data_IF_830443412808
#
_entry.id   IF_830443412808
#
_cell.length_a   1.000
_cell.length_b   1.000
_cell.length_c   1.000
_cell.angle_alpha   90.00
_cell.angle_beta   90.00
_cell.angle_gamma   90.00
#
_symmetry.space_group_name_H-M   'P 1'
#
loop_
_entity.id
_entity.type
_entity.pdbx_description
1 polymer ?
#
# COMPACT_ATOMS: atom_id res chain seq x y z
N UNK A 1 -81.52 -4.45 34.19
CA UNK A 1 -81.92 -5.79 33.37
C UNK A 1 -80.88 -5.99 32.12
N UNK A 2 -81.18 -7.34 32.46
CA UNK A 2 -81.70 -8.38 31.22
C UNK A 2 -80.57 -8.51 30.56
N UNK A 3 -79.62 -9.77 30.17
CA UNK A 3 -79.92 -10.89 30.17
C UNK A 3 -78.84 -11.12 28.86
N UNK A 4 -78.03 -12.24 28.62
CA UNK A 4 -78.11 -13.49 27.70
C UNK A 4 -77.82 -13.16 26.72
N UNK A 5 -77.19 -14.06 25.51
CA UNK A 5 -76.95 -15.95 26.01
C UNK A 5 -75.33 -16.32 25.40
N UNK A 6 -74.84 -17.31 25.49
CA UNK A 6 -74.38 -18.54 24.97
C UNK A 6 -74.99 -19.06 23.91
N UNK A 7 -75.01 -19.76 23.40
CA UNK A 7 -73.73 -21.20 23.26
C UNK A 7 -73.24 -21.58 21.85
N UNK A 8 -72.06 -22.16 22.13
CA UNK A 8 -71.36 -23.48 22.06
C UNK A 8 -70.53 -23.78 20.39
N UNK A 9 -69.63 -24.47 21.12
CA UNK A 9 -69.18 -26.04 20.45
C UNK A 9 -68.46 -25.73 19.18
N UNK A 10 -67.09 -26.35 18.54
CA UNK A 10 -66.80 -26.62 17.69
C UNK A 10 -65.22 -27.19 17.81
N UNK A 11 -65.25 -28.46 18.44
CA UNK A 11 -64.12 -29.09 18.90
C UNK A 11 -63.99 -29.85 17.16
N UNK A 12 -62.57 -28.87 16.92
CA UNK A 12 -61.70 -29.51 14.90
C UNK A 12 -60.28 -29.86 16.01
N UNK A 13 -60.18 -31.33 15.76
CA UNK A 13 -58.81 -32.07 16.12
C UNK A 13 -57.93 -31.31 15.10
N UNK A 14 -56.93 -30.97 15.49
CA UNK A 14 -55.77 -30.17 13.83
C UNK A 14 -54.78 -31.49 15.07
N UNK A 15 -54.07 -32.39 13.72
CA UNK A 15 -52.90 -32.93 13.95
C UNK A 15 -51.68 -32.06 14.55
N UNK A 16 -51.24 -32.17 15.45
CA UNK A 16 -49.67 -32.53 15.73
C UNK A 16 -48.85 -32.52 14.60
N UNK A 17 -48.29 -31.74 14.00
CA UNK A 17 -47.01 -32.46 13.00
C UNK A 17 -46.48 -31.75 13.92
N UNK A 18 -44.84 -32.97 13.86
CA UNK A 18 -43.86 -33.16 14.32
C UNK A 18 -42.87 -31.66 13.79
N UNK A 19 -42.61 -30.46 14.78
CA UNK A 19 -41.43 -29.81 14.24
C UNK A 19 -40.26 -30.31 13.83
N UNK A 20 -40.00 -30.71 12.47
CA UNK A 20 -39.09 -31.04 12.21
C UNK A 20 -37.83 -30.46 12.80
N UNK A 21 -37.03 -30.91 13.50
CA UNK A 21 -35.14 -30.34 13.94
C UNK A 21 -34.61 -29.77 12.98
N UNK A 22 -34.44 -28.42 12.54
CA UNK A 22 -33.39 -27.88 11.80
C UNK A 22 -32.63 -28.53 12.24
N UNK A 23 -32.31 -29.47 10.99
CA UNK A 23 -30.82 -29.60 10.89
C UNK A 23 -29.90 -28.26 10.25
N UNK A 24 -29.15 -27.84 11.79
CA UNK A 24 -28.08 -27.58 11.40
C UNK A 24 -26.92 -27.45 10.48
N UNK A 25 -26.68 -26.25 9.70
CA UNK A 25 -25.87 -26.35 8.28
C UNK A 25 -24.70 -27.11 8.47
N UNK A 26 -24.35 -28.04 8.55
CA UNK A 26 -23.20 -28.50 8.47
C UNK A 26 -22.09 -27.85 7.68
N UNK A 27 -21.03 -27.09 9.14
CA UNK A 27 -20.39 -26.45 8.80
C UNK A 27 -19.35 -27.63 7.61
N UNK A 28 -19.21 -26.80 6.26
CA UNK A 28 -18.63 -27.42 5.21
C UNK A 28 -17.19 -27.07 5.67
N UNK A 29 -16.24 -28.32 5.51
CA UNK A 29 -15.14 -28.41 6.03
C UNK A 29 -13.94 -27.88 5.11
N UNK A 30 -13.62 -26.88 5.39
CA UNK A 30 -12.90 -25.61 4.53
C UNK A 30 -11.62 -26.75 4.35
N UNK A 31 -11.62 -26.61 3.28
CA UNK A 31 -10.09 -27.59 2.87
C UNK A 31 -8.85 -27.17 3.39
N UNK A 32 -8.33 -28.28 3.77
CA UNK A 32 -6.70 -27.58 4.52
C UNK A 32 -5.92 -26.54 4.05
N UNK A 33 -5.96 -26.77 2.74
CA UNK A 33 -4.90 -25.52 1.87
C UNK A 33 -5.54 -24.37 1.98
N UNK A 34 -7.05 -23.92 2.06
CA UNK A 34 -7.61 -22.58 2.54
C UNK A 34 -7.36 -22.19 3.73
N UNK A 35 -6.86 -23.17 4.91
CA UNK A 35 -6.67 -22.84 5.91
C UNK A 35 -5.25 -22.31 6.11
N UNK A 36 -4.20 -22.90 5.19
CA UNK A 36 -3.50 -22.22 4.95
C UNK A 36 -3.08 -20.79 4.37
N UNK A 37 -4.01 -20.67 3.72
CA UNK A 37 -4.27 -19.16 3.61
C UNK A 37 -5.33 -18.13 4.52
N UNK A 38 -5.79 -19.00 5.22
CA UNK A 38 -6.63 -18.00 6.24
C UNK A 38 -5.84 -17.14 7.15
N UNK A 39 -4.40 -16.64 7.00
CA UNK A 39 -3.87 -15.70 7.83
C UNK A 39 -4.47 -14.60 7.19
N UNK A 40 -4.70 -13.99 8.36
CA UNK A 40 -5.50 -12.83 8.26
C UNK A 40 -4.65 -11.71 7.49
N UNK A 41 -5.32 -10.58 6.61
CA UNK A 41 -4.72 -9.92 5.83
C UNK A 41 -3.63 -9.25 6.55
N UNK A 42 -4.25 -8.94 7.81
CA UNK A 42 -3.20 -7.61 8.71
C UNK A 42 -1.32 -8.09 8.39
N UNK A 43 -1.27 -9.21 8.75
CA UNK A 43 -0.10 -9.84 9.28
C UNK A 43 0.56 -10.86 7.91
N UNK A 44 -0.61 -10.94 6.91
CA UNK A 44 0.50 -11.38 5.49
C UNK A 44 1.19 -10.58 4.73
N UNK A 45 0.92 -9.16 4.33
CA UNK A 45 1.80 -8.44 4.52
C UNK A 45 3.36 -8.08 5.13
N UNK A 46 3.72 -8.09 6.29
CA UNK A 46 4.26 -8.20 6.76
C UNK A 46 5.55 -9.68 6.66
N UNK A 47 4.87 -10.80 7.09
CA UNK A 47 5.67 -12.23 6.30
C UNK A 47 6.44 -12.27 5.27
N UNK A 48 5.50 -11.73 3.77
CA UNK A 48 6.10 -11.60 3.12
C UNK A 48 7.25 -10.77 3.03
N UNK A 49 6.93 -9.16 2.83
CA UNK A 49 8.16 -8.76 3.23
C UNK A 49 9.22 -8.68 4.00
N UNK A 50 9.20 -9.49 4.98
CA UNK A 50 10.23 -10.26 5.77
C UNK A 50 11.12 -11.34 5.29
N UNK A 51 9.88 -12.11 4.16
CA UNK A 51 10.86 -13.56 3.83
C UNK A 51 11.46 -12.78 2.68
N UNK A 52 11.12 -11.83 1.95
CA UNK A 52 11.94 -11.27 0.85
C UNK A 52 13.21 -10.86 1.58
N UNK A 53 12.81 -10.01 2.54
CA UNK A 53 13.86 -9.13 2.97
C UNK A 53 15.61 -9.95 3.75
N UNK A 54 14.79 -11.16 4.48
CA UNK A 54 15.59 -11.67 4.37
C UNK A 54 16.07 -13.29 3.60
N UNK A 55 15.56 -13.41 2.24
CA UNK A 55 15.98 -14.34 1.01
C UNK A 55 16.99 -12.86 0.12
N UNK A 56 16.79 -11.98 0.41
CA UNK A 56 17.52 -10.73 -0.88
C UNK A 56 18.96 -10.30 0.31
N UNK A 57 19.00 -10.49 1.19
CA UNK A 57 19.93 -10.24 2.88
C UNK A 57 21.12 -11.32 2.53
N UNK A 58 20.29 -12.27 2.75
CA UNK A 58 21.48 -13.70 3.27
C UNK A 58 21.93 -13.96 1.31
N UNK A 59 21.10 -13.85 0.30
CA UNK A 59 22.02 -14.43 -0.70
C UNK A 59 22.52 -13.21 -1.92
N UNK A 60 22.22 -11.93 -0.88
CA UNK A 60 22.95 -10.90 -1.67
C UNK A 60 23.27 -9.39 -1.11
N UNK A 61 23.53 -9.60 0.77
CA UNK A 61 23.53 -8.74 1.09
C UNK A 61 23.27 -7.12 1.12
N UNK A 62 21.89 -7.09 0.72
CA UNK A 62 21.29 -5.98 0.40
C UNK A 62 21.22 -5.11 1.70
N UNK A 63 21.51 -5.21 2.67
CA UNK A 63 21.51 -4.18 3.80
C UNK A 63 22.46 -3.76 4.12
N UNK A 64 22.76 -2.48 4.58
CA UNK A 64 23.90 -2.17 4.72
C UNK A 64 24.42 -2.41 6.47
N UNK A 65 23.69 -2.65 7.16
CA UNK A 65 23.93 -3.59 8.38
C UNK A 65 22.73 -4.08 9.51
N UNK A 66 22.27 -5.40 9.92
CA UNK A 66 21.31 -5.82 10.52
C UNK A 66 20.86 -4.68 11.71
N UNK A 67 21.78 -3.78 12.62
CA UNK A 67 21.36 -3.30 13.35
C UNK A 67 20.90 -1.91 12.88
N UNK A 68 21.15 -1.00 11.45
CA UNK A 68 20.30 -0.07 11.26
C UNK A 68 19.30 -0.31 10.66
N UNK A 69 18.60 -1.27 10.13
CA UNK A 69 17.29 -1.91 9.90
C UNK A 69 16.44 -1.89 11.04
N UNK A 70 17.33 -2.85 11.62
CA UNK A 70 16.48 -3.18 13.31
C UNK A 70 16.64 -1.85 14.12
N UNK A 71 17.22 -1.12 14.12
CA UNK A 71 16.59 0.62 14.69
C UNK A 71 16.05 1.14 13.89
N UNK A 72 15.47 0.91 12.39
CA UNK A 72 14.66 1.59 11.42
C UNK A 72 13.49 1.17 11.73
N UNK A 73 13.61 -0.34 12.29
CA UNK A 73 12.09 -0.96 13.02
C UNK A 73 11.36 -0.61 14.31
N UNK A 74 12.25 -0.36 15.19
CA UNK A 74 11.95 -0.55 16.63
C UNK A 74 11.96 1.29 16.98
N UNK A 75 12.11 2.06 15.88
CA UNK A 75 11.85 3.79 15.93
C UNK A 75 10.46 3.54 14.94
N UNK A 76 10.09 3.04 13.86
CA UNK A 76 9.15 3.27 13.22
C UNK A 76 8.00 2.73 14.75
N UNK A 77 7.93 1.20 15.21
CA UNK A 77 7.29 1.10 16.08
C UNK A 77 6.79 2.22 17.12
N UNK A 78 8.02 2.21 17.41
CA UNK A 78 7.96 3.08 18.86
C UNK A 78 7.16 4.75 18.30
N UNK A 79 7.26 4.63 17.71
CA UNK A 79 6.49 6.19 17.00
C UNK A 79 5.24 5.75 16.46
N UNK A 80 4.88 5.13 16.18
CA UNK A 80 3.82 4.57 15.79
C UNK A 80 2.47 4.24 16.92
N UNK A 81 3.72 3.42 18.78
CA UNK A 81 2.33 3.57 19.60
C UNK A 81 2.33 4.78 20.50
N UNK A 82 3.44 5.65 20.31
CA UNK A 82 3.27 7.01 20.78
C UNK A 82 2.52 7.71 20.26
N UNK A 83 2.31 8.26 18.54
CA UNK A 83 1.58 8.97 17.95
C UNK A 83 0.09 8.92 17.83
N UNK A 84 0.22 7.01 17.88
CA UNK A 84 -1.22 6.71 17.94
C UNK A 84 -2.00 6.85 19.83
N UNK A 85 -1.23 6.45 20.54
CA UNK A 85 -1.36 6.39 22.02
C UNK A 85 -2.05 8.08 21.82
N UNK A 86 -1.28 8.84 21.79
CA UNK A 86 -1.33 10.57 21.61
C UNK A 86 -2.86 11.07 20.97
N UNK A 87 -2.54 10.43 19.73
CA UNK A 87 -3.86 10.86 18.88
C UNK A 87 -5.37 10.02 19.35
N UNK A 88 -5.17 9.08 19.66
CA UNK A 88 -6.83 8.09 19.75
C UNK A 88 -6.88 7.83 20.33
N UNK A 89 -6.01 7.95 22.00
CA UNK A 89 -5.91 7.41 23.21
C UNK A 89 -5.96 5.79 23.20
N UNK A 90 -5.70 5.04 21.91
CA UNK A 90 -5.30 3.46 22.19
C UNK A 90 -4.11 2.94 21.33
N UNK A 91 -3.72 2.14 21.82
CA UNK A 91 -2.39 1.41 21.31
C UNK A 91 -3.12 0.88 19.65
N UNK A 92 -2.21 1.51 18.82
CA UNK A 92 -2.36 1.19 17.01
C UNK A 92 -1.86 -0.71 17.10
N UNK A 93 -2.25 -0.80 16.02
CA UNK A 93 -1.47 -2.00 15.51
C UNK A 93 -0.38 -2.07 14.82
N UNK A 94 0.72 -2.36 15.17
CA UNK A 94 1.56 -2.11 14.97
C UNK A 94 2.64 -2.63 13.30
N UNK A 95 1.99 -3.02 13.01
CA UNK A 95 1.80 -4.19 11.08
C UNK A 95 2.67 -3.36 10.39
N UNK A 96 1.96 -1.82 10.18
CA UNK A 96 1.84 -0.93 9.54
C UNK A 96 3.36 -0.03 9.77
N UNK A 97 4.14 -0.06 10.71
CA UNK A 97 4.88 0.66 10.94
C UNK A 97 5.95 -0.61 10.55
N UNK A 98 6.00 -1.39 11.17
CA UNK A 98 7.07 -2.11 11.46
C UNK A 98 7.03 -2.49 9.57
N UNK A 99 6.34 -2.82 8.61
CA UNK A 99 6.44 -2.51 7.06
C UNK A 99 7.16 -1.02 6.89
N UNK A 100 6.65 -0.08 7.08
CA UNK A 100 7.49 1.48 7.12
C UNK A 100 9.30 1.44 7.76
N UNK A 101 9.54 0.19 9.01
CA UNK A 101 10.56 0.73 9.19
C UNK A 101 11.57 -0.46 8.58
N UNK A 102 11.00 -1.54 8.16
CA UNK A 102 11.69 -2.62 6.74
C UNK A 102 11.81 -1.70 5.74
N UNK A 103 11.13 -1.09 5.12
CA UNK A 103 11.44 -0.38 3.79
C UNK A 103 12.34 0.91 3.95
N UNK A 104 11.99 1.52 4.90
CA UNK A 104 13.30 2.43 5.68
C UNK A 104 14.74 1.43 5.89
N UNK A 105 14.54 0.50 6.33
CA UNK A 105 15.80 -0.24 6.41
C UNK A 105 16.65 -0.82 5.18
N UNK A 106 15.88 -0.98 4.28
CA UNK A 106 16.10 -0.98 3.11
C UNK A 106 16.30 0.02 1.92
N UNK A 107 15.36 0.86 1.76
CA UNK A 107 15.83 2.22 1.39
C UNK A 107 17.22 2.73 1.08
N UNK A 108 17.39 3.35 2.69
CA UNK A 108 18.05 4.03 3.02
C UNK A 108 19.20 3.74 2.81
N UNK A 109 20.66 4.65 2.67
CA UNK A 109 21.77 4.35 2.59
C UNK A 109 22.73 5.35 2.84
N UNK A 110 23.22 5.06 4.18
CA UNK A 110 23.91 5.87 4.92
C UNK A 110 25.04 5.09 5.94
N UNK A 111 26.42 5.80 5.97
CA UNK A 111 27.13 5.04 6.92
C UNK A 111 26.98 5.59 8.56
N UNK A 112 26.05 6.64 8.43
CA UNK A 112 25.44 6.69 10.13
C UNK A 112 24.15 6.15 10.38
N UNK A 113 23.30 6.12 11.70
CA UNK A 113 22.57 5.31 11.86
C UNK A 113 21.03 6.64 11.98
N UNK A 114 21.61 8.00 12.34
CA UNK A 114 20.84 8.90 12.40
C UNK A 114 19.56 8.93 11.67
N UNK A 115 19.80 8.76 9.73
CA UNK A 115 18.89 8.85 8.76
C UNK A 115 18.11 7.55 8.68
N UNK A 116 18.27 6.45 9.55
CA UNK A 116 17.62 5.34 9.53
C UNK A 116 16.35 5.97 10.69
N UNK A 117 16.87 6.57 11.77
CA UNK A 117 15.50 6.95 13.13
C UNK A 117 15.05 8.27 12.21
N UNK A 118 15.99 9.07 11.49
CA UNK A 118 14.70 10.33 11.05
C UNK A 118 13.86 9.32 9.72
N UNK A 119 14.10 8.85 8.78
CA UNK A 119 13.32 8.43 7.75
C UNK A 119 12.08 7.84 8.28
N UNK A 120 11.97 6.85 9.47
CA UNK A 120 11.49 6.11 10.41
C UNK A 120 10.26 7.20 10.97
N UNK A 121 11.11 7.77 11.63
CA UNK A 121 10.25 9.25 12.51
C UNK A 121 9.25 9.99 11.29
N UNK A 122 9.63 10.33 10.47
CA UNK A 122 9.01 11.18 9.47
C UNK A 122 8.04 10.35 8.73
N UNK A 123 8.58 9.00 8.88
CA UNK A 123 7.63 8.54 7.78
C UNK A 123 6.23 8.27 8.58
N UNK A 124 6.49 7.82 9.67
CA UNK A 124 5.32 7.32 10.60
C UNK A 124 4.35 8.69 11.28
N UNK A 125 5.01 10.30 11.54
CA UNK A 125 4.97 11.07 11.99
C UNK A 125 3.27 11.66 11.20
N UNK A 126 4.21 11.30 9.17
CA UNK A 126 3.31 11.82 8.20
C UNK A 126 2.26 11.10 8.11
N UNK A 127 1.72 9.97 8.99
CA UNK A 127 0.73 9.43 9.07
C UNK A 127 -0.60 9.84 9.79
N UNK A 128 0.05 10.83 10.79
CA UNK A 128 -0.84 11.71 11.89
C UNK A 128 -0.92 13.38 11.41
N UNK A 129 0.13 13.89 10.95
CA UNK A 129 -0.06 15.11 10.62
C UNK A 129 -0.64 15.54 9.29
N UNK A 130 -0.02 14.32 8.06
CA UNK A 130 -0.60 14.94 6.88
C UNK A 130 -1.56 14.28 6.34
N UNK A 131 -3.02 14.35 6.92
CA UNK A 131 -3.86 14.16 6.32
C UNK A 131 -4.77 14.84 6.37
N UNK A 132 -5.71 14.84 5.37
CA UNK A 132 -7.01 15.40 4.51
C UNK A 132 -7.89 14.84 4.15
N UNK A 133 -8.86 14.45 5.20
CA UNK A 133 -10.31 14.18 5.44
C UNK A 133 -10.37 12.68 5.75
N UNK A 134 -9.68 12.44 6.97
CA UNK A 134 -9.36 11.04 6.93
C UNK A 134 -8.29 10.48 6.34
N UNK A 135 -7.86 11.04 5.34
CA UNK A 135 -6.89 9.94 3.84
C UNK A 135 -5.37 10.44 4.42
N UNK A 136 -4.48 9.39 4.34
CA UNK A 136 -3.25 10.22 4.07
C UNK A 136 -2.75 10.69 3.03
N UNK A 137 -2.25 11.84 2.92
CA UNK A 137 -2.03 12.70 1.82
C UNK A 137 -0.45 11.68 1.10
N UNK A 138 0.13 11.49 1.50
CA UNK A 138 1.49 10.60 0.90
C UNK A 138 1.52 9.17 1.12
N UNK A 139 2.26 8.31 0.99
CA UNK A 139 2.98 7.24 1.31
C UNK A 139 3.63 7.41 2.26
N UNK A 140 3.28 7.17 3.51
CA UNK A 140 4.56 7.43 4.54
C UNK A 140 5.89 7.24 4.43
N UNK A 141 6.70 5.65 3.91
CA UNK A 141 7.71 5.86 3.55
C UNK A 141 8.02 6.18 2.52
N UNK A 142 7.51 6.59 1.00
CA UNK A 142 7.95 7.57 0.29
C UNK A 142 8.34 8.97 0.60
N UNK A 143 6.86 9.37 1.56
CA UNK A 143 7.57 10.92 2.30
C UNK A 143 8.78 11.19 2.95
N UNK A 144 9.15 9.51 3.67
CA UNK A 144 10.15 9.83 5.33
C UNK A 144 11.19 9.85 4.59
N UNK A 145 11.71 8.78 3.32
CA UNK A 145 12.82 8.69 1.98
C UNK A 145 12.94 9.83 1.40
N UNK A 146 12.22 10.16 0.36
CA UNK A 146 12.27 11.70 -0.13
C UNK A 146 12.63 12.77 0.69
N UNK A 147 12.05 13.10 1.65
CA UNK A 147 12.29 14.12 2.76
C UNK A 147 14.16 14.25 3.36
N UNK A 148 14.31 12.59 3.60
CA UNK A 148 15.66 12.60 4.16
C UNK A 148 16.64 12.92 3.16
N UNK A 149 16.77 12.05 2.05
CA UNK A 149 16.97 11.59 0.53
C UNK A 149 17.27 14.12 0.45
N UNK A 150 16.59 14.87 0.23
CA UNK A 150 16.23 16.07 0.15
C UNK A 150 17.08 16.70 1.17
N UNK A 151 17.09 16.43 2.32
CA UNK A 151 17.23 17.16 3.41
C UNK A 151 18.88 17.00 3.56
N UNK A 152 19.70 15.55 2.93
CA UNK A 152 20.76 15.53 3.40
C UNK A 152 21.26 14.69 2.26
N UNK A 153 21.74 15.58 0.97
CA UNK A 153 21.42 14.36 -0.12
C UNK A 153 23.85 13.97 0.24
N UNK A 154 24.11 14.52 0.75
CA UNK A 154 25.65 14.50 1.08
C UNK A 154 25.87 13.36 1.70
N UNK A 155 24.92 12.58 2.73
CA UNK A 155 25.18 11.65 3.58
C UNK A 155 24.30 10.49 3.25
N UNK A 156 23.01 10.52 2.80
CA UNK A 156 21.77 9.86 2.67
C UNK A 156 21.62 9.79 0.69
N UNK A 157 21.82 8.27 0.70
CA UNK A 157 21.30 7.64 -0.45
C UNK A 157 20.18 6.58 -0.04
N UNK A 158 19.34 6.81 -1.81
CA UNK A 158 19.05 5.33 -1.69
C UNK A 158 19.66 4.30 -2.33
N UNK A 159 18.86 3.02 -1.89
CA UNK A 159 19.50 1.75 -2.63
C UNK A 159 19.05 1.74 -4.00
N UNK A 160 20.72 1.37 -4.94
CA UNK A 160 20.64 1.65 -6.01
C UNK A 160 21.19 0.35 -6.50
N UNK A 161 20.93 -0.80 -6.22
CA UNK A 161 21.56 -1.79 -6.08
C UNK A 161 20.94 -2.41 -7.52
N UNK A 162 21.18 -2.93 -8.26
CA UNK A 162 20.96 -3.69 -9.27
C UNK A 162 21.44 -5.09 -9.38
N UNK A 163 20.01 -6.63 -9.42
CA UNK A 163 20.64 -7.86 -9.58
C UNK A 163 21.76 -8.06 -10.41
N UNK A 164 21.90 -7.45 -11.38
CA UNK A 164 22.59 -7.88 -12.62
C UNK A 164 22.06 -8.89 -13.30
N UNK A 165 22.77 -10.26 -13.30
CA UNK A 165 22.26 -11.07 -14.64
C UNK A 165 21.43 -12.05 -13.43
N UNK A 166 21.17 -12.08 -11.95
CA UNK A 166 20.94 -12.99 -11.48
C UNK A 166 19.81 -12.87 -11.22
N UNK A 167 18.49 -13.70 -12.01
CA UNK A 167 17.23 -13.72 -12.33
C UNK A 167 16.81 -14.73 -10.69
N UNK A 168 17.18 -15.16 -10.13
CA UNK A 168 16.69 -15.92 -9.38
C UNK A 168 15.78 -14.89 -8.00
N UNK A 169 17.07 -14.23 -7.56
CA UNK A 169 16.00 -12.98 -6.65
C UNK A 169 15.05 -12.10 -6.77
N UNK A 170 15.18 -12.06 -7.79
CA UNK A 170 14.22 -11.40 -8.85
C UNK A 170 12.82 -11.18 -9.19
N UNK A 171 12.61 -12.94 -9.60
CA UNK A 171 12.06 -13.98 -9.70
C UNK A 171 11.08 -14.04 -8.53
N UNK A 172 11.28 -14.00 -7.61
CA UNK A 172 11.10 -14.44 -5.72
C UNK A 172 10.14 -13.18 -5.57
N UNK A 173 11.16 -12.23 -5.55
CA UNK A 173 10.36 -10.88 -5.55
C UNK A 173 9.47 -10.47 -5.75
N UNK A 174 9.28 -10.54 -7.21
CA UNK A 174 8.28 -10.51 -8.62
C UNK A 174 7.19 -11.35 -8.16
N UNK A 175 7.40 -12.32 -7.74
CA UNK A 175 6.82 -13.70 -7.30
C UNK A 175 5.60 -13.44 -6.17
N UNK A 176 5.95 -13.32 -5.47
CA UNK A 176 5.73 -12.90 -3.17
C UNK A 176 5.13 -11.80 -4.12
N UNK A 177 5.51 -10.61 -4.60
CA UNK A 177 5.14 -9.15 -4.63
C UNK A 177 3.76 -9.17 -5.30
N UNK A 178 3.71 -9.88 -6.69
CA UNK A 178 2.91 -10.19 -7.41
C UNK A 178 1.54 -10.72 -6.24
N UNK A 179 1.80 -11.85 -5.84
CA UNK A 179 1.02 -12.51 -4.58
C UNK A 179 0.08 -11.21 -4.22
N UNK A 180 0.82 -10.60 -2.89
CA UNK A 180 0.75 -9.37 -2.30
C UNK A 180 -0.27 -8.99 -3.19
N UNK A 181 0.22 -7.91 -4.35
CA UNK A 181 -0.77 -7.07 -4.90
C UNK A 181 -2.00 -7.41 -5.39
N UNK A 182 -1.88 -9.01 -6.00
CA UNK A 182 -3.38 -9.63 -6.37
C UNK A 182 -3.61 -10.16 -4.92
N UNK A 183 -3.37 -10.10 -3.88
CA UNK A 183 -4.64 -10.56 -3.22
C UNK A 183 -5.11 -9.44 -2.22
N UNK A 184 -4.61 -8.04 -2.39
CA UNK A 184 -4.72 -6.93 -2.38
C UNK A 184 -5.75 -6.28 -3.45
N UNK A 185 -6.21 -6.60 -4.17
CA UNK A 185 -7.29 -6.48 -5.59
C UNK A 185 -6.58 -5.14 -6.16
N UNK A 186 -5.22 -4.89 -6.46
CA UNK A 186 -4.05 -3.90 -7.19
C UNK A 186 -3.30 -4.18 -7.84
N UNK A 187 -3.19 -5.24 -8.29
CA UNK A 187 -2.25 -5.93 -9.59
C UNK A 187 -2.60 -4.96 -10.90
N UNK A 188 -3.53 -4.29 -10.78
CA UNK A 188 -3.78 -3.09 -12.04
C UNK A 188 -2.69 -2.21 -12.12
N UNK A 189 -2.47 -1.61 -11.03
CA UNK A 189 -1.84 -0.78 -10.36
C UNK A 189 -0.37 -1.13 -10.92
N UNK A 190 0.32 -1.93 -10.27
CA UNK A 190 1.52 -2.54 -10.97
C UNK A 190 2.17 -2.60 -12.28
N UNK A 191 0.77 -3.56 -12.36
CA UNK A 191 1.04 -3.55 -14.32
C UNK A 191 0.93 -2.35 -15.31
N UNK A 192 -0.03 -1.58 -14.90
CA UNK A 192 -0.39 -0.16 -15.33
C UNK A 192 1.08 0.58 -15.51
N UNK A 193 1.88 0.58 -13.96
CA UNK A 193 3.06 1.58 -14.56
C UNK A 193 4.52 0.99 -14.63
N UNK A 194 4.41 -0.42 -14.38
CA UNK A 194 5.06 -0.91 -15.54
C UNK A 194 5.37 -1.02 -16.98
N UNK A 195 4.02 -1.11 -17.52
CA UNK A 195 3.94 -1.04 -19.05
C UNK A 195 4.08 0.42 -19.21
N UNK A 196 3.99 1.65 -18.32
CA UNK A 196 4.14 2.85 -18.40
C UNK A 196 5.84 3.14 -18.50
N UNK A 197 6.33 2.41 -17.53
CA UNK A 197 7.91 2.60 -17.46
C UNK A 197 8.15 2.15 -18.87
N UNK A 198 7.89 0.67 -19.29
CA UNK A 198 8.81 0.30 -20.52
C UNK A 198 8.19 1.28 -21.95
N UNK A 199 7.06 1.55 -21.78
CA UNK A 199 7.16 2.52 -22.85
C UNK A 199 7.45 4.12 -22.86
N UNK A 200 7.72 4.68 -21.41
CA UNK A 200 8.60 5.65 -21.66
C UNK A 200 10.66 5.19 -21.72
N UNK A 201 10.51 3.90 -21.33
CA UNK A 201 11.91 3.76 -21.14
C UNK A 201 12.39 3.73 -22.82
N UNK A 202 11.52 3.45 -24.15
CA UNK A 202 11.89 3.32 -25.37
C UNK A 202 11.64 4.84 -25.80
N UNK A 203 11.20 5.56 -25.29
CA UNK A 203 10.88 7.26 -25.67
C UNK A 203 12.15 7.28 -24.52
N UNK A 204 13.10 7.41 -23.70
CA UNK A 204 14.03 7.79 -23.08
C UNK A 204 15.01 6.96 -24.44
N UNK A 205 15.49 5.92 -24.55
CA UNK A 205 16.27 5.49 -25.39
C UNK A 205 16.44 6.21 -26.75
N UNK A 206 15.38 6.64 -26.98
CA UNK A 206 15.02 7.24 -28.22
C UNK A 206 15.61 9.11 -28.34
N UNK A 207 14.94 9.41 -27.06
CA UNK A 207 15.72 10.92 -26.85
C UNK A 207 16.97 11.23 -26.43
N UNK A 208 17.58 10.45 -25.65
CA UNK A 208 19.09 10.60 -25.10
C UNK A 208 20.34 9.40 -26.10
N UNK A 209 19.54 8.99 -26.96
CA UNK A 209 20.69 8.20 -28.37
C UNK A 209 21.52 7.01 -27.00
N UNK A 210 21.01 6.26 -25.94
CA UNK A 210 21.26 5.48 -25.10
C UNK A 210 20.84 4.14 -25.51
N UNK A 211 21.30 2.83 -25.07
CA UNK A 211 20.56 1.57 -25.10
C UNK A 211 19.49 1.43 -24.61
N UNK A 212 18.60 0.85 -24.77
CA UNK A 212 17.11 0.46 -24.13
C UNK A 212 17.64 -0.45 -23.20
N UNK A 213 18.37 -1.20 -22.91
CA UNK A 213 18.28 -1.86 -21.42
C UNK A 213 19.34 -1.28 -20.70
N UNK A 214 19.85 -0.32 -20.85
CA UNK A 214 20.52 0.74 -19.72
C UNK A 214 19.10 1.32 -19.37
N UNK A 215 18.26 1.92 -19.86
CA UNK A 215 16.92 2.55 -19.15
C UNK A 215 15.82 1.57 -19.14
N UNK A 216 16.02 0.22 -19.24
CA UNK A 216 14.97 0.11 -18.30
C UNK A 216 15.78 -1.14 -17.25
N UNK A 217 17.26 -1.25 -17.01
CA UNK A 217 17.75 -2.21 -16.09
C UNK A 217 17.27 -1.87 -14.74
N UNK A 218 17.37 -0.48 -14.17
CA UNK A 218 16.33 0.21 -13.18
C UNK A 218 15.34 -0.60 -12.64
N UNK A 219 14.15 -1.37 -13.36
CA UNK A 219 13.06 -2.13 -13.00
C UNK A 219 13.50 -2.75 -12.47
N UNK A 220 14.60 -3.95 -12.70
CA UNK A 220 14.89 -5.17 -12.06
C UNK A 220 15.34 -5.00 -10.85
N UNK A 221 15.66 -3.74 -9.76
CA UNK A 221 16.80 -3.50 -8.78
C UNK A 221 15.58 -3.66 -7.66
N UNK A 222 16.03 -4.28 -6.27
CA UNK A 222 14.97 -4.35 -5.37
C UNK A 222 14.26 -2.60 -5.16
N UNK A 223 14.80 -1.71 -5.09
CA UNK A 223 14.22 -0.34 -5.13
C UNK A 223 12.92 -0.75 -5.43
N UNK A 224 12.98 -0.68 -6.53
CA UNK A 224 11.94 -0.58 -8.04
C UNK A 224 10.73 -1.37 -7.63
N UNK A 225 11.07 -2.68 -6.96
CA UNK A 225 10.48 -3.70 -7.08
C UNK A 225 9.63 -3.55 -5.65
N UNK A 226 10.03 -2.94 -4.26
CA UNK A 226 9.25 -2.28 -3.80
C UNK A 226 8.39 -1.05 -3.77
N UNK A 227 9.01 -0.46 -4.40
CA UNK A 227 8.10 1.06 -5.16
C UNK A 227 6.94 0.29 -6.14
N UNK A 228 7.19 -0.84 -6.93
CA UNK A 228 6.03 -1.07 -7.75
C UNK A 228 4.81 -1.88 -7.10
N UNK A 229 5.42 -3.09 -6.16
CA UNK A 229 4.60 -3.65 -4.96
C UNK A 229 4.34 -3.00 -3.54
N UNK A 230 4.83 -1.69 -3.32
CA UNK A 230 4.29 -1.49 -2.06
C UNK A 230 4.39 0.00 -1.98
N UNK A 231 4.69 0.98 -2.62
CA UNK A 231 4.46 2.13 -2.83
C UNK A 231 3.38 2.72 -3.49
N UNK A 232 3.37 2.45 -4.72
CA UNK A 232 2.36 2.98 -6.11
C UNK A 232 0.81 2.31 -5.33
N UNK A 233 1.23 1.29 -4.25
CA UNK A 233 -0.02 0.40 -4.71
C UNK A 233 -0.89 0.27 -3.59
N UNK A 234 -0.16 1.48 -2.36
CA UNK A 234 -0.66 1.50 -1.23
C UNK A 234 -2.31 2.12 -1.31
N UNK A 235 -3.18 1.53 -0.36
CA UNK A 235 -4.71 1.88 -0.88
C UNK A 235 -4.85 2.83 0.07
N UNK A 236 -4.45 3.04 1.03
CA UNK A 236 -4.99 4.49 1.86
C UNK A 236 -4.17 6.33 1.62
N UNK A 237 -3.33 6.40 0.26
CA UNK A 237 -2.97 7.01 -0.50
C UNK A 237 -3.39 6.94 -2.08
N UNK A 238 -3.55 6.05 -2.65
CA UNK A 238 -4.39 5.87 -3.77
C UNK A 238 -5.72 6.53 -4.31
N UNK A 239 -6.25 6.82 -5.08
CA UNK A 239 -7.31 7.39 -5.47
C UNK A 239 -8.82 6.21 -5.68
N UNK A 240 -9.46 6.08 -5.50
CA UNK A 240 -10.73 5.45 -5.61
C UNK A 240 -10.72 4.41 -6.42
N UNK A 241 -11.06 4.92 -7.72
CA UNK A 241 -11.73 4.19 -8.97
C UNK A 241 -10.42 3.77 -9.64
N UNK A 242 -10.51 2.62 -10.21
CA UNK A 242 -9.63 1.82 -10.78
C UNK A 242 -9.17 2.61 -11.95
N UNK A 243 -10.03 3.19 -12.81
CA UNK A 243 -9.25 4.07 -14.34
C UNK A 243 -8.66 5.11 -13.52
N UNK A 244 -9.13 5.84 -12.20
CA UNK A 244 -8.34 7.23 -11.73
C UNK A 244 -6.66 6.72 -11.29
N UNK A 245 -6.78 5.62 -10.77
CA UNK A 245 -5.59 4.57 -10.17
C UNK A 245 -4.49 4.49 -11.48
N UNK A 246 -5.29 3.54 -12.64
CA UNK A 246 -4.63 3.36 -13.79
C UNK A 246 -3.60 5.07 -14.70
N UNK A 247 -4.83 6.52 -14.57
CA UNK A 247 -3.85 7.62 -15.47
C UNK A 247 -3.19 8.19 -13.76
N UNK A 248 -3.30 8.18 -12.58
CA UNK A 248 -2.11 8.17 -11.31
C UNK A 248 -1.01 7.81 -11.81
N UNK A 249 -0.84 6.42 -12.16
CA UNK A 249 -0.02 5.35 -12.07
C UNK A 249 1.18 6.04 -13.16
N UNK A 250 0.66 5.83 -14.58
CA UNK A 250 0.93 6.56 -15.51
C UNK A 250 1.15 8.12 -15.44
N UNK A 251 0.59 9.11 -14.93
CA UNK A 251 1.22 10.29 -14.83
C UNK A 251 2.90 10.22 -13.87
N UNK A 252 2.61 9.43 -12.58
CA UNK A 252 3.88 9.09 -12.19
C UNK A 252 4.94 8.61 -12.71
N UNK A 253 4.39 7.51 -13.63
CA UNK A 253 5.92 7.69 -15.21
C UNK A 253 6.14 8.11 -16.05
N UNK A 254 5.26 8.73 -16.29
CA UNK A 254 5.40 10.24 -17.15
C UNK A 254 6.39 11.27 -16.50
N UNK A 255 5.98 11.75 -15.24
CA UNK A 255 6.77 12.35 -13.96
C UNK A 255 8.38 12.16 -13.96
N UNK A 256 8.29 10.83 -13.84
CA UNK A 256 9.64 10.11 -13.26
C UNK A 256 10.05 9.93 -14.47
N UNK A 257 9.95 10.05 -16.12
CA UNK A 257 10.89 10.22 -17.15
C UNK A 257 11.06 11.62 -17.56
N UNK A 258 10.44 12.66 -17.05
CA UNK A 258 11.17 13.56 -17.26
C UNK A 258 12.30 14.22 -15.92
N UNK A 259 11.38 13.79 -14.92
CA UNK A 259 13.09 13.76 -14.38
C UNK A 259 13.99 13.34 -14.31
N UNK A 260 14.14 12.12 -14.86
CA UNK A 260 15.36 11.23 -15.37
C UNK A 260 15.97 11.55 -16.40
N UNK A 261 14.98 12.19 -17.59
CA UNK A 261 16.10 13.52 -18.80
C UNK A 261 16.47 14.37 -17.83
N UNK A 262 16.04 15.13 -16.76
CA UNK A 262 16.93 16.01 -15.85
C UNK A 262 18.19 15.67 -15.20
N UNK A 263 18.27 14.10 -15.02
CA UNK A 263 19.25 13.74 -14.44
C UNK A 263 19.26 13.57 -13.15
N UNK A 264 17.78 13.32 -12.34
CA UNK A 264 17.46 13.53 -11.31
C UNK A 264 17.58 12.09 -10.66
N UNK A 265 18.39 11.81 -9.76
CA UNK A 265 18.55 10.49 -9.47
C UNK A 265 17.29 9.82 -9.22
N UNK A 266 16.85 9.82 -8.20
CA UNK A 266 15.88 9.70 -7.04
C UNK A 266 14.51 9.50 -7.68
N UNK A 267 14.28 9.79 -8.94
CA UNK A 267 12.85 10.36 -9.99
C UNK A 267 11.48 9.70 -9.57
N UNK A 268 11.50 8.18 -8.87
CA UNK A 268 10.19 7.71 -8.94
C UNK A 268 10.00 8.11 -7.45
N UNK A 269 10.89 8.17 -6.27
CA UNK A 269 10.28 8.87 -5.07
C UNK A 269 9.47 10.06 -5.42
N UNK A 270 10.39 10.93 -5.92
CA UNK A 270 9.75 12.77 -5.77
C UNK A 270 9.04 12.07 -7.01
N UNK A 271 8.24 11.23 -7.61
CA UNK A 271 7.61 11.55 -9.02
C UNK A 271 6.26 11.66 -7.93
N UNK A 272 6.22 10.14 -7.66
CA UNK A 272 5.21 9.56 -6.39
C UNK A 272 4.99 10.77 -5.11
N UNK A 273 6.29 11.43 -4.58
CA UNK A 273 5.91 12.48 -3.87
C UNK A 273 5.04 13.92 -4.26
N UNK A 274 4.92 13.80 -5.38
CA UNK A 274 4.51 15.06 -6.10
C UNK A 274 3.00 14.86 -6.71
N UNK A 275 2.93 13.68 -7.51
CA UNK A 275 2.03 13.55 -8.30
C UNK A 275 0.78 12.43 -7.02
N UNK A 276 1.12 11.89 -6.25
CA UNK A 276 0.03 10.86 -5.61
C UNK A 276 -0.37 12.42 -4.57
N UNK A 277 -0.13 13.09 -4.31
CA UNK A 277 -1.05 13.58 -2.89
C UNK A 277 -2.19 15.07 -3.80
N UNK A 278 -1.62 15.36 -4.89
CA UNK A 278 -2.13 15.94 -6.24
C UNK A 278 -3.65 15.33 -6.61
N UNK A 279 -2.95 13.77 -6.93
CA UNK A 279 -4.34 13.03 -7.72
C UNK A 279 -4.84 13.07 -6.52
N UNK A 280 -4.93 13.00 -4.80
CA UNK A 280 -5.91 12.71 -3.99
C UNK A 280 -6.89 13.84 -3.66
N UNK A 281 -6.09 15.10 -3.94
CA UNK A 281 -6.80 16.07 -3.36
C UNK A 281 -7.69 16.34 -4.78
N UNK A 282 -7.21 16.18 -6.15
CA UNK A 282 -7.72 16.60 -7.35
C UNK A 282 -9.61 15.61 -6.76
N UNK A 283 -9.45 14.64 -6.43
CA UNK A 283 -9.98 13.54 -6.62
C UNK A 283 -11.46 13.83 -5.30
N UNK A 284 -10.88 14.50 -3.98
CA UNK A 284 -11.74 15.07 -2.67
C UNK A 284 -12.61 16.37 -3.17
N UNK A 285 -11.76 17.16 -4.34
CA UNK A 285 -12.33 18.41 -4.61
C UNK A 285 -13.36 17.85 -6.00
N UNK A 286 -13.33 17.11 -6.61
CA UNK A 286 -14.08 16.48 -7.52
C UNK A 286 -15.36 15.67 -6.88
N UNK A 287 -15.43 15.56 -5.81
CA UNK A 287 -16.11 14.31 -5.25
C UNK A 287 -17.03 15.61 -3.72
N UNK A 288 -16.71 16.97 -3.78
CA UNK A 288 -17.11 17.70 -2.97
C UNK A 288 -18.16 18.79 -3.94
N UNK A 289 -17.67 18.68 -5.18
CA UNK A 289 -18.05 19.47 -6.33
C UNK A 289 -19.67 18.30 -6.62
N UNK A 290 -19.50 17.48 -6.88
CA UNK A 290 -20.22 16.65 -6.85
C UNK A 290 -21.75 16.49 -6.02
N UNK A 291 -20.84 16.08 -4.76
CA UNK A 291 -21.82 16.73 -3.32
C UNK A 291 -22.66 17.58 -3.61
N UNK A 292 -22.23 18.77 -3.77
CA UNK A 292 -23.01 20.64 -3.61
C UNK A 292 -23.93 20.14 -5.10
N UNK A 293 -23.56 20.07 -5.90
CA UNK A 293 -24.71 19.86 -7.25
C UNK A 293 -26.02 18.99 -6.86
N UNK A 294 -25.96 17.77 -6.39
CA UNK A 294 -26.67 16.94 -6.06
C UNK A 294 -27.78 17.31 -5.36
N UNK A 295 -27.21 18.33 -4.14
CA UNK A 295 -27.88 18.69 -3.24
C UNK A 295 -28.87 20.10 -3.52
N UNK A 296 -28.13 20.54 -4.46
CA UNK A 296 -28.85 22.00 -5.54
C UNK A 296 -30.12 21.44 -6.32
N UNK A 297 -29.88 20.31 -7.05
CA UNK A 297 -30.80 19.74 -7.73
C UNK A 297 -32.11 18.85 -6.64
N UNK A 298 -31.60 18.56 -5.70
CA UNK A 298 -32.76 17.91 -4.94
C UNK A 298 -33.25 19.15 -4.36
N UNK A 299 -33.46 20.21 -3.96
CA UNK A 299 -33.73 21.62 -3.80
C UNK A 299 -34.55 22.19 -4.67
N UNK A 300 -34.36 21.94 -5.74
CA UNK A 300 -34.87 22.46 -6.95
C UNK A 300 -36.59 21.80 -7.57
N UNK A 301 -36.00 20.50 -7.20
CA UNK A 301 -37.12 19.23 -7.44
C UNK A 301 -38.26 19.60 -6.34
N UNK A 302 -38.22 19.86 -4.97
CA UNK A 302 -39.07 20.81 -3.73
C UNK A 302 -39.80 21.91 -3.87
#
# INVERSE_FOLDING_TARGET
MAVETSPSTGLGAGSSTPLEAGAMPRASAVAPWKRFFAIDNRFLPPLLITSILLTAHVSFGILEGWERTGLAIVTAIGAELVMGRLTYGAWPHPASAYISGISAGILVRSPFFWPYVLTSLISITSKYVLRFRGRHLWNPTNFGVSAVVFLAPATVAVLSVQWGNVVAPMAVIWLLGTIIVWRVGRLHISVTYVLSFLVFSVFRSWWTATPWVANVAPITGPMYQLFVFFMVTDPKTTVKSVKGQCLVVFLIAATETVMRLNEIVYAPFYALFVVGPVALLVEQWVETRRSVRLQVDLKEIR
#
